data_IF_770605371293
#
_entry.id   IF_770605371293
#
_cell.length_a   1.000
_cell.length_b   1.000
_cell.length_c   1.000
_cell.angle_alpha   90.00
_cell.angle_beta   90.00
_cell.angle_gamma   90.00
#
_symmetry.space_group_name_H-M   'P 1'
#
loop_
_entity.id
_entity.type
_entity.pdbx_description
1 polymer ?
#
# COMPACT_ATOMS: atom_id res chain seq x y z
N UNK A 1 -24.94 -0.28 1.46
CA UNK A 1 -23.75 0.54 1.71
C UNK A 1 -23.45 0.34 0.00
N UNK A 2 -22.91 1.65 -0.47
CA UNK A 2 -21.94 1.37 -1.98
C UNK A 2 -20.88 0.81 -2.19
N UNK A 3 -20.93 -0.40 -3.03
CA UNK A 3 -19.55 -1.00 -2.56
C UNK A 3 -19.59 -1.75 -4.20
N UNK A 4 -17.82 -1.60 -4.99
CA UNK A 4 -17.21 -1.90 -6.16
C UNK A 4 -16.34 -2.04 -6.21
N UNK A 5 -15.49 -2.79 -6.72
CA UNK A 5 -14.00 -2.54 -7.78
C UNK A 5 -13.97 -1.56 -8.46
N UNK A 6 -12.98 -0.72 -8.82
CA UNK A 6 -12.52 0.02 -9.85
C UNK A 6 -11.50 -1.04 -10.44
N UNK A 7 -12.08 -1.46 -11.64
CA UNK A 7 -10.56 -1.87 -12.21
C UNK A 7 -10.39 -1.36 -14.21
N UNK A 8 -9.61 -1.63 -15.09
CA UNK A 8 -9.55 -1.38 -15.95
C UNK A 8 -8.46 -2.74 -17.14
N UNK A 9 -8.74 -2.12 -18.66
CA UNK A 9 -7.91 -3.48 -19.13
C UNK A 9 -6.49 -3.35 -19.24
N UNK A 10 -5.59 -2.00 -18.98
CA UNK A 10 -3.96 -2.04 -18.01
C UNK A 10 -4.02 -0.88 -17.35
N UNK A 11 -2.94 -0.83 -17.18
CA UNK A 11 -2.22 0.11 -16.55
C UNK A 11 -1.95 1.35 -17.19
N UNK A 12 -1.88 2.68 -16.10
CA UNK A 12 -2.34 3.52 -16.98
C UNK A 12 -3.53 4.13 -17.73
N UNK A 13 -4.36 3.26 -17.77
CA UNK A 13 -6.30 3.50 -17.60
C UNK A 13 -6.56 4.77 -17.05
N UNK A 14 -6.15 5.14 -15.90
CA UNK A 14 -6.83 6.24 -15.58
C UNK A 14 -7.14 6.05 -14.24
N UNK A 15 -7.35 4.66 -13.43
CA UNK A 15 -8.24 4.33 -12.48
C UNK A 15 -7.64 4.94 -11.32
N UNK A 16 -6.43 5.48 -10.74
CA UNK A 16 -6.27 6.59 -9.38
C UNK A 16 -6.79 7.74 -9.76
N UNK A 17 -6.80 8.22 -11.22
CA UNK A 17 -7.46 9.55 -11.34
C UNK A 17 -9.10 9.45 -11.16
N UNK A 18 -9.31 8.25 -11.54
CA UNK A 18 -11.11 8.19 -11.20
C UNK A 18 -11.56 7.59 -10.02
N UNK A 19 -10.93 7.16 -8.97
CA UNK A 19 -10.58 6.68 -7.51
C UNK A 19 -10.84 8.02 -6.97
N UNK A 20 -9.59 8.71 -6.96
CA UNK A 20 -9.92 9.96 -6.60
C UNK A 20 -10.70 10.81 -6.56
N UNK A 21 -11.54 11.00 -8.01
CA UNK A 21 -12.77 11.95 -8.53
C UNK A 21 -13.63 11.01 -7.68
N UNK A 22 -14.22 10.02 -7.71
CA UNK A 22 -15.22 9.56 -7.67
C UNK A 22 -15.42 9.16 -5.65
N UNK A 23 -13.91 8.95 -5.32
CA UNK A 23 -13.92 9.08 -3.28
C UNK A 23 -14.04 10.90 -3.30
N UNK A 24 -13.93 11.83 -3.62
CA UNK A 24 -13.97 13.68 -3.46
C UNK A 24 -15.70 13.31 -3.85
N UNK A 25 -16.52 13.30 -5.22
CA UNK A 25 -17.95 13.66 -5.34
C UNK A 25 -18.98 12.37 -4.62
N UNK A 26 -18.46 11.44 -4.14
CA UNK A 26 -18.91 10.85 -2.88
C UNK A 26 -19.08 11.76 -1.69
N UNK A 27 -17.72 11.82 -1.17
CA UNK A 27 -17.93 12.97 0.02
C UNK A 27 -18.76 14.36 -0.37
N UNK A 28 -18.36 14.90 -1.17
CA UNK A 28 -19.50 15.90 -1.74
C UNK A 28 -21.00 15.72 -1.66
N UNK A 29 -21.64 14.22 -2.24
CA UNK A 29 -22.48 13.96 -1.91
C UNK A 29 -23.33 13.60 -0.55
N UNK A 30 -22.36 13.81 0.52
CA UNK A 30 -22.71 13.69 1.64
C UNK A 30 -22.65 12.09 2.53
N UNK A 31 -21.71 11.43 1.23
CA UNK A 31 -21.60 9.98 2.07
C UNK A 31 -20.30 9.87 2.39
N UNK A 32 -20.00 8.73 3.47
CA UNK A 32 -18.73 8.74 4.20
C UNK A 32 -17.61 7.69 3.61
N UNK A 33 -16.92 7.62 2.84
CA UNK A 33 -16.40 7.02 1.50
C UNK A 33 -14.74 6.13 2.66
N UNK A 34 -14.66 4.77 2.20
CA UNK A 34 -13.45 4.18 2.32
C UNK A 34 -12.77 3.68 0.99
N UNK A 35 -11.52 3.90 1.01
CA UNK A 35 -11.36 2.85 -0.18
C UNK A 35 -10.03 1.99 0.67
N UNK A 36 -9.65 0.85 -0.75
CA UNK A 36 -9.16 0.12 -0.40
C UNK A 36 -8.00 -0.06 -2.18
N UNK A 37 -7.06 -0.58 -2.00
CA UNK A 37 -6.18 -0.49 -2.91
C UNK A 37 -5.55 -2.04 -2.81
N UNK A 38 -6.18 -2.56 -4.27
CA UNK A 38 -5.16 -3.87 -4.16
C UNK A 38 -3.70 -4.01 -4.59
N UNK A 39 -3.43 -4.96 -4.15
CA UNK A 39 -1.83 -5.12 -4.15
C UNK A 39 -1.25 -4.38 -2.97
N UNK A 40 0.43 -4.52 -2.94
CA UNK A 40 1.01 -3.77 -1.99
C UNK A 40 1.44 -2.38 -2.37
N UNK A 41 0.45 -1.09 -2.65
CA UNK A 41 1.02 -0.01 -2.88
C UNK A 41 0.78 0.63 -1.38
N UNK A 42 1.78 1.35 -1.17
CA UNK A 42 1.66 2.04 -0.34
C UNK A 42 1.49 3.94 -0.88
N UNK A 43 1.39 4.32 -1.64
CA UNK A 43 1.52 5.72 -2.33
C UNK A 43 -0.02 5.92 -2.41
N UNK A 44 -0.83 5.08 -3.38
CA UNK A 44 -2.28 5.65 -3.24
C UNK A 44 -3.23 5.63 -2.02
N UNK A 45 -2.97 4.34 -1.38
CA UNK A 45 -3.39 4.28 0.38
C UNK A 45 -2.93 5.84 0.92
N UNK A 46 -1.97 6.28 0.89
CA UNK A 46 -1.16 7.02 1.65
C UNK A 46 -1.92 8.76 1.02
N UNK A 47 -1.80 8.53 0.25
CA UNK A 47 -3.00 9.73 -1.00
C UNK A 47 -4.19 10.19 -0.39
N UNK A 48 -4.93 8.90 -0.36
CA UNK A 48 -6.89 9.03 0.18
C UNK A 48 -6.65 9.30 1.52
N UNK A 49 -5.53 8.93 2.27
CA UNK A 49 -5.44 9.89 3.57
C UNK A 49 -5.14 11.10 3.91
N UNK A 50 -4.12 11.32 3.11
CA UNK A 50 -3.38 12.77 3.33
C UNK A 50 -4.11 14.15 2.65
N UNK A 51 -4.14 14.02 1.26
CA UNK A 51 -4.91 14.63 0.07
C UNK A 51 -6.30 14.37 -0.14
N UNK A 52 -7.24 13.25 0.09
CA UNK A 52 -8.71 13.12 0.15
C UNK A 52 -9.56 13.18 1.81
N UNK A 53 -8.79 12.62 2.75
CA UNK A 53 -9.19 12.09 3.85
C UNK A 53 -10.22 11.25 3.74
N UNK A 54 -9.87 10.60 3.63
CA UNK A 54 -10.08 9.05 3.58
C UNK A 54 -9.75 7.48 4.01
N UNK A 55 -10.39 7.35 4.68
CA UNK A 55 -9.55 5.71 5.48
C UNK A 55 -9.52 5.21 3.99
N UNK A 56 -8.13 4.66 4.20
CA UNK A 56 -7.50 4.05 2.77
C UNK A 56 -6.82 2.33 3.41
N UNK A 57 -7.10 1.17 2.93
CA UNK A 57 -6.58 -0.07 3.45
C UNK A 57 -5.59 -0.71 2.21
N UNK A 58 -5.29 -1.49 2.23
CA UNK A 58 -4.74 -3.17 1.32
C UNK A 58 -5.40 -4.19 1.30
N UNK A 59 -5.69 -4.28 0.37
CA UNK A 59 -5.99 -5.95 0.30
C UNK A 59 -5.60 -6.60 -0.48
N UNK A 60 -4.76 -7.75 -0.31
CA UNK A 60 -4.09 -8.49 -1.23
C UNK A 60 -4.01 -9.71 -0.97
N UNK A 61 -4.18 -10.61 -1.87
CA UNK A 61 -4.58 -12.11 -2.42
C UNK A 61 -3.03 -12.86 -2.09
N UNK A 62 -2.25 -12.14 -2.71
CA UNK A 62 -0.80 -12.83 -1.83
C UNK A 62 -0.19 -12.80 -0.67
N UNK A 63 -0.28 -11.80 -0.10
CA UNK A 63 -0.01 -11.89 1.50
C UNK A 63 -1.02 -12.05 2.55
N UNK A 64 -2.67 -12.37 1.86
CA UNK A 64 -3.60 -13.00 2.59
C UNK A 64 -4.90 -14.16 2.13
N UNK A 65 -4.65 -15.12 2.93
CA UNK A 65 -5.67 -15.55 2.59
C UNK A 65 -6.80 -14.84 2.02
N UNK A 66 -7.70 -15.65 1.31
CA UNK A 66 -9.53 -15.30 0.98
C UNK A 66 -10.27 -14.86 2.35
N UNK A 67 -10.00 -15.50 3.42
CA UNK A 67 -10.91 -15.39 4.58
C UNK A 67 -10.56 -13.98 5.48
N UNK A 68 -9.02 -14.12 5.30
CA UNK A 68 -8.46 -13.04 5.69
C UNK A 68 -8.78 -11.04 5.23
N UNK A 69 -8.70 -11.36 3.53
CA UNK A 69 -9.21 -10.54 3.06
C UNK A 69 -10.53 -9.78 3.11
N UNK A 70 -11.82 -10.90 3.34
CA UNK A 70 -12.58 -10.69 3.80
C UNK A 70 -13.01 -9.64 5.28
N UNK A 71 -12.49 -10.61 5.97
CA UNK A 71 -12.44 -9.69 7.54
C UNK A 71 -11.90 -9.02 7.68
N UNK A 72 -10.01 -8.63 6.80
CA UNK A 72 -9.70 -7.04 6.61
C UNK A 72 -11.32 -5.75 5.81
N UNK A 73 -11.48 -6.64 4.62
CA UNK A 73 -12.85 -5.74 3.96
C UNK A 73 -13.89 -4.88 5.10
N UNK A 74 -14.29 -6.30 5.69
CA UNK A 74 -15.34 -5.87 6.66
C UNK A 74 -15.27 -5.36 7.60
N UNK A 75 -13.91 -5.30 8.31
CA UNK A 75 -13.38 -4.46 9.58
C UNK A 75 -13.67 -3.28 8.78
N UNK A 76 -12.87 -2.85 7.74
CA UNK A 76 -12.31 -1.49 7.70
C UNK A 76 -13.67 -0.89 6.56
N UNK A 77 -14.71 -1.32 6.13
CA UNK A 77 -15.58 -0.85 5.84
C UNK A 77 -17.00 -0.71 6.07
N UNK A 78 -16.66 -1.22 7.59
CA UNK A 78 -17.61 -0.56 8.81
C UNK A 78 -18.09 0.43 9.24
N UNK A 79 -18.80 0.91 9.66
CA UNK A 79 -19.49 2.46 9.61
C UNK A 79 -18.92 3.43 8.80
N UNK A 80 -18.27 3.06 7.39
CA UNK A 80 -18.79 3.80 6.16
C UNK A 80 -19.94 3.77 5.03
N UNK A 81 -20.43 4.68 4.25
CA UNK A 81 -21.71 4.76 3.51
C UNK A 81 -20.95 4.17 1.79
N UNK A 82 -20.25 4.22 1.76
CA UNK A 82 -19.26 3.81 0.42
C UNK A 82 -18.12 2.92 0.84
N UNK A 83 -17.85 1.56 -0.24
CA UNK A 83 -16.35 1.43 -0.22
C UNK A 83 -15.67 1.19 -1.75
N UNK A 84 -15.08 1.95 -1.65
CA UNK A 84 -14.56 1.37 -3.14
C UNK A 84 -12.56 0.94 -3.42
N UNK A 85 -12.67 0.35 -4.26
CA UNK A 85 -11.78 -1.15 -3.86
C UNK A 85 -10.93 -0.64 -5.64
N UNK A 86 -9.96 -0.38 -5.36
CA UNK A 86 -8.98 0.58 -6.65
C UNK A 86 -8.12 -0.97 -6.85
N UNK A 87 -8.73 -1.71 -8.14
CA UNK A 87 -7.45 -2.81 -8.87
C UNK A 87 -6.16 -2.01 -9.43
N UNK A 88 -5.28 -3.63 -9.00
CA UNK A 88 -3.80 -2.92 -9.32
C UNK A 88 -3.66 -3.38 -11.01
N UNK A 89 -2.71 -3.26 -12.19
CA UNK A 89 -2.58 -3.18 -12.78
C UNK A 89 -3.97 -3.80 -13.93
N UNK A 90 -3.75 -4.53 -15.05
CA UNK A 90 -5.04 -4.51 -15.59
C UNK A 90 -6.15 -5.67 -15.06
N UNK A 91 -7.05 -5.80 -15.07
CA UNK A 91 -8.03 -6.76 -14.66
C UNK A 91 -7.88 -8.04 -14.28
N UNK A 92 -7.60 -8.77 -15.55
CA UNK A 92 -7.14 -10.01 -14.95
C UNK A 92 -5.61 -10.45 -15.02
N UNK A 93 -4.60 -9.17 -14.90
CA UNK A 93 -3.54 -9.30 -14.76
C UNK A 93 -2.64 -9.81 -12.70
N UNK A 94 -2.41 -10.57 -12.82
CA UNK A 94 -2.25 -11.06 -11.39
C UNK A 94 -0.31 -11.68 -11.23
N UNK A 95 -0.73 -12.66 -10.23
CA UNK A 95 0.66 -13.16 -10.15
C UNK A 95 1.17 -14.28 -11.50
N UNK A 96 2.81 -14.33 -12.04
CA UNK A 96 2.48 -14.74 -12.76
C UNK A 96 2.18 -14.93 -14.50
N UNK A 97 1.73 -13.92 -14.92
CA UNK A 97 0.93 -14.20 -15.78
C UNK A 97 -0.28 -15.05 -15.42
N UNK A 98 -0.92 -14.95 -14.28
CA UNK A 98 -2.11 -15.66 -13.99
C UNK A 98 -2.73 -14.45 -13.73
N UNK A 99 -4.64 -15.11 -13.12
CA UNK A 99 -5.29 -14.37 -12.86
C UNK A 99 -5.39 -14.48 -10.96
N UNK A 100 -4.40 -15.51 -10.17
CA UNK A 100 -4.27 -15.39 -9.03
C UNK A 100 -4.02 -13.87 -8.51
N UNK A 101 -4.79 -13.13 -7.47
CA UNK A 101 -4.24 -12.28 -6.98
C UNK A 101 -4.84 -10.65 -7.57
N UNK A 102 -5.34 -11.13 -9.07
CA UNK A 102 -5.38 -9.53 -9.42
C UNK A 102 -6.85 -9.41 -9.23
N UNK A 103 -7.09 -8.02 -9.96
CA UNK A 103 -8.55 -7.34 -9.68
C UNK A 103 -9.46 -8.31 -9.59
N UNK A 104 -9.52 -9.39 -10.41
CA UNK A 104 -10.77 -9.81 -10.86
C UNK A 104 -11.00 -11.02 -9.92
N UNK A 105 -9.91 -11.55 -9.14
CA UNK A 105 -10.00 -12.09 -8.41
C UNK A 105 -10.45 -11.74 -6.82
N UNK A 106 -9.87 -10.34 -6.70
CA UNK A 106 -10.70 -9.82 -5.33
C UNK A 106 -11.95 -9.58 -5.52
N UNK A 107 -12.43 -9.29 -6.50
CA UNK A 107 -13.60 -8.70 -7.08
C UNK A 107 -14.46 -10.14 -6.43
N UNK A 108 -14.28 -11.40 -6.82
CA UNK A 108 -14.83 -12.72 -6.70
C UNK A 108 -14.59 -12.94 -6.00
N UNK A 109 -13.00 -12.44 -4.79
CA UNK A 109 -13.47 -12.92 -3.69
C UNK A 109 -14.40 -12.21 -2.37
N UNK A 110 -14.65 -11.12 -3.10
CA UNK A 110 -15.57 -10.41 -1.92
C UNK A 110 -17.21 -10.16 -2.68
N UNK A 111 -17.23 -10.54 -4.04
CA UNK A 111 -18.59 -10.23 -4.18
C UNK A 111 -18.56 -9.33 -4.82
N UNK A 112 -18.04 -8.58 -5.37
CA UNK A 112 -17.99 -7.33 -5.55
C UNK A 112 -18.61 -7.15 -6.60
N UNK A 113 -19.38 -5.89 -7.25
CA UNK A 113 -19.27 -5.61 -8.90
C UNK A 113 -17.96 -4.82 -9.43
N UNK A 114 -17.75 -5.37 -10.26
CA UNK A 114 -16.77 -4.31 -11.02
C UNK A 114 -17.50 -3.25 -12.12
N UNK A 115 -16.52 -1.63 -11.89
CA UNK A 115 -16.69 -0.83 -12.68
C UNK A 115 -15.63 -1.02 -13.83
N UNK A 116 -15.77 -1.03 -14.94
CA UNK A 116 -14.43 -1.17 -15.50
C UNK A 116 -14.10 0.29 -16.14
N UNK A 117 -13.22 1.08 -15.87
CA UNK A 117 -12.45 1.88 -16.84
C UNK A 117 -12.02 2.01 -17.95
N UNK A 118 -12.24 2.42 -19.37
CA UNK A 118 -11.88 2.29 -20.47
C UNK A 118 -11.80 3.77 -21.33
N UNK A 119 -10.70 3.85 -21.88
CA UNK A 119 -10.62 4.98 -22.75
C UNK A 119 -10.50 4.53 -23.94
N UNK A 120 -11.67 5.44 -24.69
CA UNK A 120 -11.78 5.33 -25.97
C UNK A 120 -10.87 5.84 -27.10
N UNK A 121 -9.74 5.79 -26.76
CA UNK A 121 -8.55 6.11 -27.63
C UNK A 121 -8.38 5.41 -28.99
N UNK A 122 -8.99 6.36 -30.22
CA UNK A 122 -8.84 5.50 -31.26
C UNK A 122 -9.39 4.06 -31.93
N UNK A 123 -10.55 4.16 -30.82
CA UNK A 123 -11.38 2.44 -30.64
C UNK A 123 -13.13 3.16 -30.88
N UNK A 124 -13.37 2.60 -31.75
CA UNK A 124 -15.54 2.45 -31.56
C UNK A 124 -15.34 0.59 -31.46
N UNK A 125 -16.04 0.11 -32.51
CA UNK A 125 -16.62 -0.66 -32.23
C UNK A 125 -15.59 -1.78 -31.54
N UNK A 126 -14.72 -1.58 -31.86
CA UNK A 126 -13.06 -2.54 -31.26
C UNK A 126 -13.23 -2.28 -29.95
N UNK A 127 -13.42 -1.23 -29.02
CA UNK A 127 -13.42 -1.49 -28.12
C UNK A 127 -14.39 -2.46 -27.18
N UNK A 128 -15.60 -2.00 -27.90
CA UNK A 128 -16.90 -3.11 -27.73
C UNK A 128 -16.57 -4.72 -27.84
N UNK A 129 -15.65 -5.03 -28.53
CA UNK A 129 -14.92 -6.32 -28.41
C UNK A 129 -13.97 -6.87 -27.73
N UNK A 130 -13.30 -5.88 -26.85
CA UNK A 130 -12.18 -5.95 -25.87
C UNK A 130 -13.04 -6.07 -24.48
N UNK A 131 -13.90 -5.07 -24.88
CA UNK A 131 -14.92 -5.40 -23.33
C UNK A 131 -15.83 -6.73 -23.06
N UNK A 132 -16.49 -7.35 -24.63
CA UNK A 132 -16.77 -8.42 -24.34
C UNK A 132 -15.48 -9.56 -24.13
N UNK A 133 -14.05 -9.37 -24.58
CA UNK A 133 -13.65 -10.01 -24.19
C UNK A 133 -12.89 -10.01 -22.67
N UNK A 134 -13.25 -9.52 -22.41
CA UNK A 134 -12.93 -9.22 -20.89
C UNK A 134 -14.03 -9.75 -19.82
N UNK A 135 -15.31 -9.44 -20.71
CA UNK A 135 -16.68 -9.89 -20.05
C UNK A 135 -17.01 -11.13 -20.08
N UNK A 136 -16.52 -12.00 -20.89
CA UNK A 136 -16.54 -13.34 -21.52
C UNK A 136 -15.10 -14.58 -21.07
N UNK A 137 -13.96 -13.64 -20.44
CA UNK A 137 -13.02 -14.50 -20.34
C UNK A 137 -13.01 -15.77 -18.81
N UNK A 138 -13.98 -14.56 -18.10
CA UNK A 138 -13.80 -15.59 -16.79
C UNK A 138 -15.49 -15.60 -16.28
N UNK A 139 -16.00 -16.64 -15.53
CA UNK A 139 -17.46 -16.60 -15.26
C UNK A 139 -17.36 -16.90 -13.86
N UNK A 140 -18.44 -16.02 -12.96
CA UNK A 140 -18.03 -15.05 -13.43
C UNK A 140 -17.75 -13.51 -13.75
N UNK A 141 -17.49 -12.88 -14.73
CA UNK A 141 -16.60 -12.07 -14.52
C UNK A 141 -16.52 -10.76 -13.54
N UNK A 142 -18.05 -10.83 -13.28
CA UNK A 142 -18.49 -9.30 -11.92
C UNK A 142 -18.82 -8.54 -12.38
N UNK A 143 -17.82 -8.12 -13.98
CA UNK A 143 -18.23 -6.51 -14.92
C UNK A 143 -19.65 -6.03 -14.37
N UNK A 144 -20.17 -5.12 -14.02
CA UNK A 144 -21.64 -4.46 -14.04
C UNK A 144 -21.61 -2.98 -14.65
N UNK A 145 -20.67 -2.50 -14.83
CA UNK A 145 -21.15 -1.01 -15.87
C UNK A 145 -19.34 -0.72 -15.86
N UNK A 146 -19.32 0.27 -16.95
CA UNK A 146 -18.54 1.00 -17.80
C UNK A 146 -18.18 2.61 -17.75
N UNK A 147 -17.12 2.84 -17.33
CA UNK A 147 -16.77 4.10 -17.09
C UNK A 147 -15.25 4.80 -17.93
N UNK A 148 -15.74 5.67 -18.85
CA UNK A 148 -15.00 6.03 -20.34
C UNK A 148 -14.16 7.30 -19.35
N UNK A 149 -12.71 7.01 -19.42
CA UNK A 149 -11.86 7.86 -19.30
C UNK A 149 -11.15 8.68 -20.55
N UNK A 150 -11.08 9.95 -20.21
CA UNK A 150 -10.14 10.83 -21.05
C UNK A 150 -11.13 11.16 -22.45
N UNK A 151 -12.69 11.12 -21.96
CA UNK A 151 -13.76 11.15 -23.11
C UNK A 151 -14.33 12.19 -23.52
N UNK A 152 -14.58 13.01 -23.85
CA UNK A 152 -15.21 14.16 -24.39
C UNK A 152 -16.79 14.13 -24.48
N UNK A 153 -17.21 14.93 -24.40
CA UNK A 153 -18.63 15.19 -24.79
C UNK A 153 -19.83 14.44 -25.56
N UNK A 154 -19.15 14.49 -26.65
CA UNK A 154 -19.59 14.33 -28.19
C UNK A 154 -19.23 13.08 -28.18
N UNK A 155 -18.00 12.36 -27.72
CA UNK A 155 -17.64 11.38 -27.98
C UNK A 155 -17.94 10.19 -27.21
N UNK A 156 -18.60 10.28 -25.65
CA UNK A 156 -19.38 10.02 -24.90
C UNK A 156 -20.86 9.54 -25.68
N UNK A 157 -21.07 10.86 -25.97
CA UNK A 157 -22.77 11.12 -26.47
C UNK A 157 -22.71 9.28 -28.05
N UNK A 158 -21.72 9.29 -28.47
CA UNK A 158 -21.32 8.42 -29.94
C UNK A 158 -21.55 7.38 -28.92
N UNK A 159 -20.07 6.99 -28.05
CA UNK A 159 -20.06 5.83 -27.63
C UNK A 159 -21.06 4.83 -26.99
N UNK A 160 -21.48 6.00 -25.73
CA UNK A 160 -22.39 4.84 -24.52
C UNK A 160 -23.33 4.37 -25.52
N UNK A 161 -24.54 4.51 -26.28
CA UNK A 161 -25.34 3.74 -26.88
C UNK A 161 -24.72 2.40 -27.86
N UNK A 162 -23.91 2.95 -28.60
CA UNK A 162 -22.76 1.60 -29.28
C UNK A 162 -22.17 0.59 -27.67
N UNK A 163 -21.31 0.89 -27.22
CA UNK A 163 -21.05 0.45 -25.57
C UNK A 163 -22.34 -0.72 -25.13
N UNK A 164 -23.33 0.36 -24.89
CA UNK A 164 -24.42 -0.59 -24.25
C UNK A 164 -25.13 -1.63 -25.05
N UNK A 165 -25.14 -1.06 -26.44
CA UNK A 165 -25.91 -2.39 -27.12
C UNK A 165 -24.92 -3.60 -27.12
N UNK A 166 -23.59 -3.39 -27.47
CA UNK A 166 -22.75 -4.54 -28.18
C UNK A 166 -22.45 -4.92 -26.90
N UNK A 167 -22.02 -4.46 -25.44
CA UNK A 167 -21.66 -5.56 -24.53
C UNK A 167 -22.92 -5.43 -23.02
N UNK A 168 -23.91 -5.26 -23.68
CA UNK A 168 -25.18 -5.14 -22.41
C UNK A 168 -24.49 -4.70 -21.22
N UNK A 169 -23.80 -3.92 -21.06
CA UNK A 169 -23.07 -3.51 -19.90
C UNK A 169 -23.51 -1.87 -19.87
N UNK A 170 -24.26 -1.22 -18.74
CA UNK A 170 -24.26 0.15 -18.86
C UNK A 170 -22.73 1.25 -19.11
N UNK A 171 -22.82 1.94 -20.08
CA UNK A 171 -22.18 3.39 -19.88
C UNK A 171 -22.40 4.08 -18.71
N UNK A 172 -22.13 3.99 -17.55
CA UNK A 172 -21.97 5.06 -16.19
C UNK A 172 -21.85 6.46 -16.32
N UNK A 173 -21.33 6.83 -16.76
CA UNK A 173 -20.26 7.89 -17.71
C UNK A 173 -18.95 8.47 -17.81
N UNK A 174 -18.43 9.34 -18.17
CA UNK A 174 -17.10 9.85 -18.50
C UNK A 174 -17.14 10.86 -17.77
N UNK A 175 -14.99 10.88 -17.64
CA UNK A 175 -13.96 11.87 -16.86
C UNK A 175 -13.90 12.32 -18.22
N UNK A 176 -13.61 14.07 -18.50
CA UNK A 176 -13.54 14.14 -19.70
C UNK A 176 -12.13 14.78 -19.79
N UNK A 177 -10.80 14.97 -20.52
CA UNK A 177 -9.80 15.15 -20.37
C UNK A 177 -9.49 16.56 -19.98
N UNK A 178 -8.66 16.12 -18.57
CA UNK A 178 -8.27 17.36 -17.86
C UNK A 178 -7.16 17.21 -17.42
N UNK A 179 -6.40 17.97 -18.53
CA UNK A 179 -4.46 18.00 -18.34
C UNK A 179 -4.16 17.92 -17.00
N UNK A 180 -4.85 19.16 -16.76
CA UNK A 180 -4.08 20.63 -15.10
C UNK A 180 -4.65 19.74 -14.00
N UNK A 181 -5.37 18.62 -14.13
CA UNK A 181 -6.03 17.54 -13.14
C UNK A 181 -5.61 16.32 -12.84
N UNK A 182 -4.62 15.64 -14.03
CA UNK A 182 -3.95 14.74 -13.57
C UNK A 182 -3.26 14.82 -12.35
N UNK A 183 -3.71 13.45 -11.60
CA UNK A 183 -2.77 13.07 -10.14
C UNK A 183 -2.13 11.80 -10.67
N UNK A 184 -0.62 12.65 -10.32
CA UNK A 184 0.29 11.76 -10.75
C UNK A 184 1.14 11.32 -9.27
N UNK A 185 0.42 9.85 -9.52
CA UNK A 185 0.95 8.72 -7.98
C UNK A 185 2.14 9.07 -8.24
N UNK A 186 3.02 9.14 -8.92
CA UNK A 186 4.42 9.03 -8.49
C UNK A 186 5.05 9.66 -7.65
N UNK A 187 4.90 10.49 -7.58
CA UNK A 187 5.31 12.30 -7.20
C UNK A 187 4.57 12.35 -5.71
N UNK A 188 3.34 11.60 -5.39
CA UNK A 188 3.02 12.08 -4.26
C UNK A 188 3.13 11.20 -3.03
N UNK A 189 4.37 10.48 -3.29
CA UNK A 189 5.44 9.81 -2.24
C UNK A 189 6.03 10.94 -1.35
N UNK A 190 6.98 11.96 -2.50
CA UNK A 190 7.48 12.61 -2.72
C UNK A 190 7.65 14.32 -2.23
N UNK A 191 6.33 14.34 -2.41
CA UNK A 191 5.63 15.59 -1.65
C UNK A 191 4.44 15.70 -0.66
N UNK A 192 4.36 16.24 0.13
CA UNK A 192 3.45 15.74 1.23
C UNK A 192 2.46 16.98 0.30
N UNK A 193 0.73 16.26 0.83
CA UNK A 193 0.08 17.20 0.06
C UNK A 193 0.38 18.53 0.39
N UNK A 194 0.45 19.51 1.12
CA UNK A 194 0.90 20.87 1.71
C UNK A 194 1.85 21.18 -0.22
N UNK A 195 2.61 20.81 0.05
CA UNK A 195 3.88 20.39 -1.28
C UNK A 195 3.50 20.61 -3.14
N UNK A 196 1.95 20.02 -3.09
CA UNK A 196 1.55 19.88 -4.26
C UNK A 196 1.14 21.00 -4.23
N UNK A 197 1.29 22.25 -4.62
CA UNK A 197 0.29 23.77 -5.19
C UNK A 197 -0.67 23.31 -6.03
N UNK A 198 -2.30 23.43 -5.35
CA UNK A 198 -3.14 23.54 -6.34
C UNK A 198 -3.73 22.04 -6.48
N UNK A 199 -3.11 20.87 -5.49
CA UNK A 199 -3.90 19.88 -5.16
C UNK A 199 -5.10 19.22 -4.93
N UNK A 200 -5.82 20.49 -3.72
CA UNK A 200 -6.86 20.89 -3.55
C UNK A 200 -8.02 20.97 -4.33
N UNK A 201 -7.64 22.04 -5.58
CA UNK A 201 -8.26 23.03 -6.70
C UNK A 201 -8.22 21.57 -7.70
N UNK A 202 -7.06 20.18 -8.32
CA UNK A 202 -7.24 19.18 -8.98
C UNK A 202 -8.06 18.71 -8.33
N UNK A 203 -8.29 17.87 -7.12
CA UNK A 203 -9.35 16.93 -6.63
C UNK A 203 -10.57 17.67 -6.64
N UNK A 204 -10.96 19.22 -6.54
CA UNK A 204 -12.49 19.69 -6.25
C UNK A 204 -12.62 19.59 -7.97
N UNK A 205 -11.71 19.86 -8.81
CA UNK A 205 -12.36 19.90 -10.84
C UNK A 205 -12.39 18.19 -10.88
N UNK A 206 -11.66 17.45 -10.50
CA UNK A 206 -12.24 15.99 -10.99
C UNK A 206 -13.92 15.86 -10.16
N UNK A 207 -13.84 16.16 -9.02
CA UNK A 207 -14.69 15.40 -8.17
C UNK A 207 -16.16 16.29 -9.03
N UNK A 208 -16.19 17.34 -9.21
CA UNK A 208 -17.19 18.35 -10.36
C UNK A 208 -17.11 17.74 -11.63
N UNK A 209 -16.17 17.81 -12.13
CA UNK A 209 -16.26 16.59 -13.94
C UNK A 209 -17.14 15.70 -13.70
N UNK A 210 -16.59 14.40 -12.49
CA UNK A 210 -17.57 13.18 -12.28
C UNK A 210 -18.45 13.65 -11.96
N UNK A 211 -18.95 14.17 -10.69
CA UNK A 211 -20.52 14.81 -10.30
C UNK A 211 -20.96 15.35 -11.64
N UNK A 212 -20.78 16.06 -12.14
CA UNK A 212 -21.86 16.78 -13.71
C UNK A 212 -22.00 15.66 -14.98
N UNK A 213 -21.20 14.31 -14.97
CA UNK A 213 -21.11 13.10 -16.08
C UNK A 213 -21.52 12.15 -15.60
N UNK A 214 -21.54 11.81 -14.31
CA UNK A 214 -21.53 10.37 -13.47
C UNK A 214 -23.62 10.05 -13.64
N UNK A 215 -23.87 9.30 -14.33
CA UNK A 215 -25.66 8.87 -13.60
C UNK A 215 -25.44 8.21 -12.74
N UNK A 216 -25.48 9.18 -11.52
CA UNK A 216 -26.03 8.16 -10.36
C UNK A 216 -26.82 6.87 -9.96
N UNK A 217 -28.03 7.67 -10.30
CA UNK A 217 -29.00 6.51 -10.08
C UNK A 217 -28.36 5.38 -10.64
N UNK A 218 -28.13 4.88 -11.83
CA UNK A 218 -27.87 3.97 -12.31
C UNK A 218 -26.62 3.12 -11.59
N UNK A 219 -25.80 4.10 -10.99
CA UNK A 219 -24.26 3.50 -10.24
C UNK A 219 -25.04 3.12 -8.82
N UNK A 220 -26.06 3.43 -8.11
CA UNK A 220 -26.18 3.08 -7.12
C UNK A 220 -27.06 2.08 -7.35
N UNK A 221 -27.74 1.76 -8.38
CA UNK A 221 -28.91 0.51 -8.53
C UNK A 221 -27.82 -0.68 -8.49
N UNK A 222 -26.56 -0.39 -9.36
CA UNK A 222 -25.53 -1.70 -9.38
C UNK A 222 -24.54 -1.60 -8.38
N UNK A 223 -24.64 -0.89 -7.10
CA UNK A 223 -23.26 -1.09 -6.23
C UNK A 223 -23.79 -1.01 -4.88
N UNK A 224 -25.30 -1.00 -4.23
CA UNK A 224 -25.92 -0.97 -3.54
C UNK A 224 -26.12 -2.43 -3.06
N UNK A 225 -25.00 -2.73 -1.76
CA UNK A 225 -24.79 -4.25 -1.75
C UNK A 225 -25.40 -3.95 0.18
N UNK A 226 -25.54 -5.13 0.61
CA UNK A 226 -25.86 -5.33 1.90
C UNK A 226 -24.26 -4.84 2.57
N UNK A 227 -24.35 -4.41 3.90
CA UNK A 227 -22.74 -3.92 4.57
C UNK A 227 -22.37 -5.59 4.74
N UNK A 228 -21.42 -5.55 4.35
CA UNK A 228 -19.78 -6.61 4.69
C UNK A 228 -20.12 -7.16 6.37
N UNK A 229 -19.92 -8.07 6.47
CA UNK A 229 -20.17 -8.74 7.70
C UNK A 229 -19.13 -10.04 7.73
N UNK A 230 -18.09 -10.26 8.71
CA UNK A 230 -17.48 -10.87 8.75
C UNK A 230 -17.11 -10.94 10.74
N UNK A 231 -16.64 -12.31 11.31
CA UNK A 231 -16.34 -11.72 12.94
C UNK A 231 -14.85 -11.41 12.31
N UNK A 232 -14.54 -10.34 13.82
CA UNK A 232 -13.69 -9.91 14.10
C UNK A 232 -12.03 -10.63 13.82
N UNK A 233 -11.44 -10.68 13.30
CA UNK A 233 -10.18 -11.75 13.89
C UNK A 233 -9.52 -11.20 15.01
N UNK A 234 -9.02 -12.32 15.42
CA UNK A 234 -7.91 -11.68 16.64
C UNK A 234 -6.91 -10.98 16.27
N UNK A 235 -6.68 -11.25 15.18
CA UNK A 235 -5.38 -10.17 15.15
C UNK A 235 -5.66 -8.99 14.68
N UNK A 236 -7.04 -8.37 14.50
CA UNK A 236 -7.06 -7.27 15.02
C UNK A 236 -8.28 -7.11 16.38
N UNK A 237 -8.45 -8.13 17.12
CA UNK A 237 -8.72 -7.66 18.43
C UNK A 237 -8.30 -6.78 19.70
N UNK A 238 -8.53 -5.58 19.43
CA UNK A 238 -8.08 -4.83 20.23
C UNK A 238 -7.70 -5.20 22.00
N UNK A 239 -6.23 -5.41 22.50
CA UNK A 239 -5.70 -5.71 23.53
C UNK A 239 -5.29 -4.00 24.26
N UNK A 240 -5.29 -4.30 25.86
CA UNK A 240 -4.58 -3.58 26.86
C UNK A 240 -3.16 -3.03 25.79
N UNK A 241 -2.81 -2.13 26.16
CA UNK A 241 -1.53 -1.79 25.46
C UNK A 241 -0.14 -2.60 27.10
N UNK A 242 0.65 -2.91 26.55
CA UNK A 242 1.74 -3.57 27.82
C UNK A 242 2.91 -3.20 27.90
N UNK A 243 3.30 -2.65 26.40
CA UNK A 243 5.19 -2.34 25.56
C UNK A 243 4.54 -0.82 24.43
N UNK A 244 5.31 0.20 24.41
CA UNK A 244 5.65 1.19 24.01
C UNK A 244 6.67 0.79 22.81
N UNK A 245 6.01 0.84 21.39
CA UNK A 245 6.82 0.40 20.07
C UNK A 245 6.91 1.97 19.47
N UNK A 246 8.48 2.50 19.44
CA UNK A 246 8.60 3.64 18.60
C UNK A 246 8.46 3.01 17.25
N UNK A 247 7.77 3.99 16.50
CA UNK A 247 7.54 3.98 15.18
C UNK A 247 8.05 5.31 14.06
N UNK A 248 8.89 5.20 13.58
CA UNK A 248 9.76 6.10 12.50
C UNK A 248 8.27 6.62 11.66
N UNK A 249 7.78 8.04 11.52
CA UNK A 249 7.44 8.25 10.33
C UNK A 249 7.38 9.83 10.11
N UNK A 250 7.67 9.75 9.02
CA UNK A 250 8.37 11.30 8.31
C UNK A 250 7.90 11.52 7.19
N UNK A 251 8.34 12.27 6.19
CA UNK A 251 8.70 12.42 5.01
C UNK A 251 10.13 10.93 4.20
N UNK A 252 10.83 10.93 5.01
CA UNK A 252 11.97 9.97 4.82
C UNK A 252 11.00 8.63 5.63
N UNK A 253 10.34 8.20 6.24
CA UNK A 253 9.22 6.68 6.63
C UNK A 253 8.29 7.03 6.65
N UNK A 254 7.38 6.51 5.50
CA UNK A 254 6.11 7.19 5.19
C UNK A 254 5.41 5.53 4.62
N UNK A 255 6.38 4.36 4.48
CA UNK A 255 5.45 3.20 3.76
C UNK A 255 5.33 2.52 5.05
N UNK A 256 4.00 2.35 5.49
CA UNK A 256 3.39 1.64 6.63
C UNK A 256 2.49 1.61 5.97
N UNK A 257 1.65 -0.01 6.04
CA UNK A 257 0.35 -0.46 5.92
C UNK A 257 -0.03 -0.10 7.10
N UNK A 258 -1.63 0.42 6.97
CA UNK A 258 -2.36 0.61 8.34
C UNK A 258 -2.40 -0.50 9.01
N UNK A 259 -2.53 -1.98 8.74
CA UNK A 259 -3.00 -3.17 8.86
C UNK A 259 -2.12 -3.64 9.99
N UNK A 260 -0.72 -3.08 9.06
CA UNK A 260 0.57 -3.47 10.55
C UNK A 260 -0.12 -2.83 11.59
N UNK A 261 0.05 -1.50 11.37
CA UNK A 261 -0.02 -0.75 12.94
C UNK A 261 -1.10 -0.92 13.68
N UNK A 262 -2.71 -1.98 12.71
CA UNK A 262 -3.15 -2.32 13.76
C UNK A 262 -3.33 -3.37 14.12
N UNK A 263 -2.84 -4.01 13.95
CA UNK A 263 -2.07 -5.71 14.32
C UNK A 263 -0.88 -5.39 15.41
N UNK A 264 0.05 -4.22 15.02
CA UNK A 264 0.76 -3.96 16.60
C UNK A 264 -0.06 -3.76 17.92
N UNK A 265 -1.21 -2.55 17.44
CA UNK A 265 -2.13 -2.31 18.88
C UNK A 265 -2.89 -4.16 19.18
N UNK A 266 -3.39 -4.37 18.52
CA UNK A 266 -4.06 -5.59 18.57
C UNK A 266 -3.07 -6.67 19.03
N UNK A 267 -1.98 -6.64 19.42
CA UNK A 267 -1.04 -7.58 20.14
C UNK A 267 -0.47 -7.16 20.85
N UNK A 268 -1.20 -5.86 22.03
CA UNK A 268 -1.09 -4.98 22.71
C UNK A 268 0.27 -4.18 22.90
N UNK A 269 0.77 -3.45 21.85
CA UNK A 269 1.30 -2.16 21.66
C UNK A 269 0.65 -1.00 21.55
N UNK A 270 1.35 -0.22 22.68
CA UNK A 270 0.77 1.25 22.69
C UNK A 270 2.29 2.17 21.13
N UNK A 271 1.84 2.64 20.47
CA UNK A 271 2.62 3.00 19.00
C UNK A 271 3.07 4.66 19.34
N UNK A 272 4.51 4.98 19.23
CA UNK A 272 4.53 5.99 19.76
C UNK A 272 5.48 6.45 18.25
N UNK A 273 5.07 7.62 17.56
CA UNK A 273 5.76 7.42 16.47
C UNK A 273 6.96 8.84 17.17
N UNK A 274 7.44 9.03 15.82
CA UNK A 274 8.82 9.63 16.17
C UNK A 274 9.47 10.02 14.57
N UNK A 275 10.47 11.30 14.45
CA UNK A 275 10.52 11.19 12.96
C UNK A 275 12.14 11.12 13.53
N UNK A 276 12.52 10.36 12.18
CA UNK A 276 14.91 10.41 12.35
C UNK A 276 14.72 11.88 11.36
N UNK A 277 13.87 12.74 10.94
CA UNK A 277 14.06 13.95 10.68
C UNK A 277 13.99 15.48 11.31
N UNK A 278 13.33 15.33 12.29
CA UNK A 278 12.85 16.83 12.98
C UNK A 278 12.93 16.46 14.24
N UNK A 279 13.00 14.84 14.90
CA UNK A 279 13.11 14.65 16.68
C UNK A 279 14.89 14.27 16.83
N UNK A 280 14.88 14.98 18.34
CA UNK A 280 16.48 14.87 18.35
C UNK A 280 16.70 13.55 19.35
N UNK A 281 15.63 13.28 19.87
CA UNK A 281 15.53 11.78 20.93
C UNK A 281 14.78 10.33 20.39
N UNK A 282 15.02 9.52 20.89
CA UNK A 282 14.18 8.68 20.74
C UNK A 282 12.70 8.80 21.82
N UNK A 283 11.63 7.99 21.57
CA UNK A 283 10.58 8.28 22.99
C UNK A 283 11.19 7.64 24.29
N UNK A 284 10.54 8.04 24.70
CA UNK A 284 11.01 7.12 26.65
C UNK A 284 10.11 6.31 26.31
N UNK A 285 10.85 5.32 27.52
CA UNK A 285 10.04 3.73 28.00
C UNK A 285 9.67 2.95 26.35
N UNK A 286 10.50 3.01 25.67
CA UNK A 286 9.89 2.07 24.25
C UNK A 286 10.64 0.95 24.46
N UNK A 287 10.04 -0.37 24.51
CA UNK A 287 10.34 -1.51 24.26
C UNK A 287 11.06 -1.77 22.92
N UNK A 288 10.66 -1.69 21.92
CA UNK A 288 11.35 -1.57 20.91
C UNK A 288 10.99 -0.63 19.84
N UNK A 289 12.27 -0.62 18.19
CA UNK A 289 11.78 0.33 17.56
C UNK A 289 11.07 -0.36 15.97
N UNK A 290 10.54 0.34 15.01
CA UNK A 290 9.64 -0.14 13.98
C UNK A 290 10.10 0.93 13.28
N UNK A 291 11.19 0.56 12.16
CA UNK A 291 11.62 1.71 10.94
C UNK A 291 11.07 1.27 9.45
N UNK A 292 10.22 1.85 8.98
CA UNK A 292 9.50 0.89 7.84
C UNK A 292 10.14 1.78 6.61
N UNK A 293 9.76 1.14 5.50
CA UNK A 293 10.60 1.85 4.50
C UNK A 293 9.80 3.23 3.99
N UNK A 294 10.62 3.77 3.07
CA UNK A 294 10.12 5.40 2.63
C UNK A 294 11.34 5.77 1.40
N UNK A 295 11.90 7.43 1.53
CA UNK A 295 12.35 7.84 0.93
C UNK A 295 13.84 8.06 1.15
N UNK A 296 14.55 7.44 2.35
CA UNK A 296 15.51 7.89 3.21
C UNK A 296 16.56 8.98 1.76
N UNK A 297 16.85 8.05 0.90
CA UNK A 297 17.64 8.62 0.33
C UNK A 297 17.50 10.11 -0.58
N UNK A 298 16.30 10.92 -0.39
CA UNK A 298 16.04 11.76 -0.61
C UNK A 298 16.28 12.69 0.41
N UNK A 299 16.79 12.54 1.51
CA UNK A 299 16.72 13.08 2.75
C UNK A 299 17.87 12.70 3.78
N UNK A 300 18.82 12.12 2.77
CA UNK A 300 20.59 11.67 2.83
C UNK A 300 20.53 12.61 3.84
N UNK A 301 21.24 14.24 3.39
CA UNK A 301 21.38 14.96 4.03
C UNK A 301 20.97 15.60 5.52
N UNK A 302 20.23 15.92 5.66
CA UNK A 302 19.15 16.07 6.67
C UNK A 302 18.89 14.77 7.81
N UNK A 303 18.96 13.71 7.11
CA UNK A 303 19.22 12.60 8.07
C UNK A 303 20.57 12.23 8.93
N UNK A 304 21.61 12.94 7.85
CA UNK A 304 22.96 12.83 8.40
C UNK A 304 23.11 14.35 9.22
N UNK A 305 22.74 15.04 9.10
CA UNK A 305 22.96 16.05 9.95
C UNK A 305 22.17 16.14 11.60
N UNK A 306 21.13 14.91 11.82
CA UNK A 306 20.56 14.95 12.68
C UNK A 306 21.33 13.52 13.28
N UNK A 307 22.59 14.20 14.25
CA UNK A 307 23.40 13.12 14.56
C UNK A 307 23.07 12.80 15.81
N UNK A 308 22.53 13.12 17.19
CA UNK A 308 22.27 13.29 17.87
C UNK A 308 21.04 11.99 18.06
N UNK A 309 20.11 11.69 17.52
CA UNK A 309 18.97 10.63 17.02
C UNK A 309 19.69 9.70 16.73
N UNK A 310 20.62 9.75 15.07
CA UNK A 310 21.50 8.82 14.29
C UNK A 310 22.16 7.66 15.94
N UNK A 311 22.90 8.52 16.80
CA UNK A 311 23.33 8.03 18.17
C UNK A 311 23.28 7.37 18.92
N UNK A 312 21.94 7.72 19.50
CA UNK A 312 20.75 7.42 20.26
C UNK A 312 19.94 6.02 19.67
N UNK A 313 19.91 5.85 18.18
CA UNK A 313 19.13 5.04 17.65
C UNK A 313 20.25 3.63 17.69
N UNK A 314 21.57 4.04 16.82
CA UNK A 314 22.30 3.10 17.37
C UNK A 314 23.15 2.37 18.50
N UNK A 315 23.35 3.44 19.72
CA UNK A 315 23.06 2.93 20.83
C UNK A 315 22.04 1.86 21.27
N UNK A 316 21.17 2.30 20.99
CA UNK A 316 19.84 1.55 22.13
C UNK A 316 19.69 0.00 20.72
N UNK A 317 20.56 0.28 19.28
CA UNK A 317 20.40 -1.05 19.10
C UNK A 317 21.22 -2.06 19.22
N UNK A 318 22.48 -1.15 19.75
CA UNK A 318 23.49 -2.25 20.13
C UNK A 318 23.40 -2.81 21.68
N UNK A 319 22.57 -2.15 22.18
CA UNK A 319 22.01 -2.82 24.13
C UNK A 319 20.89 -3.59 23.60
N UNK A 320 20.47 -4.10 22.48
CA UNK A 320 19.78 -5.15 22.17
C UNK A 320 18.48 -4.65 22.73
N UNK A 321 17.90 -3.47 21.75
CA UNK A 321 16.51 -2.87 21.52
C UNK A 321 15.91 -3.88 20.29
N UNK A 322 14.81 -4.39 20.23
CA UNK A 322 13.93 -4.86 19.38
C UNK A 322 14.22 -3.85 18.36
N UNK A 323 14.50 -4.20 17.19
CA UNK A 323 14.27 -3.65 15.94
C UNK A 323 13.75 -4.48 15.12
N UNK A 324 13.24 -3.72 13.90
CA UNK A 324 12.59 -3.88 12.40
C UNK A 324 13.06 -2.91 11.86
N UNK A 325 13.29 -3.19 10.90
CA UNK A 325 13.98 -2.34 9.88
C UNK A 325 13.49 -2.56 8.47
N UNK A 326 12.49 -2.36 7.63
CA UNK A 326 11.86 -2.28 6.39
C UNK A 326 12.89 -1.68 5.07
N UNK A 327 13.41 -1.90 4.05
CA UNK A 327 13.95 -1.30 3.00
C UNK A 327 14.36 0.38 3.49
N UNK A 328 13.84 1.36 3.98
CA UNK A 328 14.27 2.26 3.35
C UNK A 328 14.85 2.43 4.91
N UNK A 329 14.37 2.06 5.66
CA UNK A 329 14.63 1.42 7.67
C UNK A 329 15.72 0.93 7.41
N UNK A 330 16.54 0.26 6.64
CA UNK A 330 16.95 -0.86 6.52
C UNK A 330 18.62 -0.31 6.00
N UNK A 331 18.17 0.84 5.12
CA UNK A 331 19.08 1.60 4.09
C UNK A 331 19.46 2.45 5.46
N UNK A 332 19.05 3.29 6.08
CA UNK A 332 19.15 4.21 7.12
C UNK A 332 19.89 3.42 8.54
N UNK A 333 20.10 2.04 8.39
CA UNK A 333 20.91 1.42 9.45
C UNK A 333 22.15 1.40 8.81
N UNK A 334 22.23 1.33 7.42
CA UNK A 334 23.73 0.91 6.99
C UNK A 334 25.06 2.03 7.02
N UNK A 335 26.09 2.09 7.02
CA UNK A 335 27.23 2.77 7.29
C UNK A 335 26.90 4.36 6.56
N UNK A 336 26.82 4.63 5.21
CA UNK A 336 26.15 5.09 4.67
C UNK A 336 25.31 4.95 3.50
N UNK A 337 24.66 6.10 2.99
CA UNK A 337 23.18 5.94 1.68
C UNK A 337 24.10 7.33 1.08
N UNK A 338 23.63 7.17 -0.18
CA UNK A 338 23.90 8.51 -1.60
C UNK A 338 22.54 8.67 -1.52
N UNK A 339 22.27 9.69 -2.03
CA UNK A 339 21.39 10.72 -2.41
C UNK A 339 21.21 10.08 -4.08
N UNK A 340 20.22 11.34 -4.59
CA UNK A 340 19.62 10.88 -6.31
C UNK A 340 21.01 11.44 -6.77
N UNK A 341 22.14 12.00 -6.66
CA UNK A 341 23.19 12.80 -6.96
C UNK A 341 24.59 12.51 -6.80
N UNK A 342 24.22 10.68 -6.25
CA UNK A 342 25.53 10.16 -5.58
C UNK A 342 26.25 10.49 -4.53
N UNK A 343 26.21 11.63 -3.87
CA UNK A 343 26.48 11.75 -2.85
C UNK A 343 26.60 11.31 -1.13
N UNK A 344 27.45 10.18 -0.80
CA UNK A 344 27.08 9.30 0.31
C UNK A 344 27.09 10.25 2.05
N UNK A 345 26.15 10.18 2.46
CA UNK A 345 26.29 10.36 3.63
C UNK A 345 26.46 9.41 4.65
N UNK A 346 27.38 9.34 5.81
CA UNK A 346 26.71 8.71 6.97
C UNK A 346 25.48 8.22 7.05
N UNK A 347 24.77 6.97 7.57
CA UNK A 347 23.84 7.01 8.23
C UNK A 347 23.91 5.93 9.93
N UNK A 348 22.84 5.11 10.10
CA UNK A 348 22.94 5.12 11.54
C UNK A 348 24.25 4.06 12.42
N UNK A 349 24.84 3.46 11.39
CA UNK A 349 26.27 2.60 11.65
C UNK A 349 25.80 1.44 12.34
N UNK A 350 24.49 0.77 12.10
CA UNK A 350 24.29 -0.31 13.02
C UNK A 350 24.96 -1.70 11.79
N UNK A 351 24.91 -1.72 10.75
CA UNK A 351 24.92 -2.30 9.93
C UNK A 351 25.71 -2.17 8.80
N UNK A 352 26.76 -3.01 8.01
CA UNK A 352 27.91 -3.00 7.47
C UNK A 352 27.97 -2.32 5.91
N UNK A 353 26.41 -2.03 5.39
CA UNK A 353 25.85 -2.02 4.07
C UNK A 353 26.17 -0.66 3.57
N UNK A 354 26.96 -0.25 2.64
CA UNK A 354 26.61 1.16 1.82
C UNK A 354 25.25 1.00 0.66
N UNK A 355 24.56 1.91 1.14
CA UNK A 355 23.62 2.31 0.35
C UNK A 355 24.01 2.87 -1.02
N UNK A 356 23.64 2.75 -2.51
CA UNK A 356 24.05 2.96 -3.97
C UNK A 356 22.59 3.00 -4.58
N UNK A 357 22.74 3.70 -5.58
CA UNK A 357 21.63 4.50 -6.52
C UNK A 357 22.17 3.20 -7.47
N UNK A 358 20.74 2.38 -7.89
CA UNK A 358 21.49 1.27 -9.20
C UNK A 358 20.94 2.16 -10.84
N UNK A 359 19.98 3.33 -10.26
CA UNK A 359 18.90 3.16 -11.60
C UNK A 359 18.43 2.85 -12.26
N UNK A 360 17.63 1.60 -11.65
CA UNK A 360 16.51 0.79 -12.12
C UNK A 360 15.94 0.01 -10.89
N UNK A 361 14.80 -0.47 -11.07
CA UNK A 361 14.13 -1.48 -10.18
C UNK A 361 15.01 -2.54 -9.79
N UNK A 362 15.17 -3.09 -8.41
CA UNK A 362 16.35 -3.74 -8.04
C UNK A 362 15.31 -5.25 -7.16
N UNK A 363 15.54 -6.50 -7.68
CA UNK A 363 14.55 -7.10 -7.18
C UNK A 363 12.86 -7.08 -7.26
N UNK A 364 12.32 -6.64 -7.52
CA UNK A 364 10.97 -5.64 -7.88
C UNK A 364 10.01 -7.26 -8.20
N UNK A 365 8.86 -6.67 -7.02
CA UNK A 365 8.06 -7.44 -7.06
C UNK A 365 7.72 -8.93 -5.65
N UNK A 366 6.66 -9.98 -5.68
CA UNK A 366 6.68 -10.56 -4.54
C UNK A 366 7.72 -11.50 -4.79
N UNK A 367 8.00 -12.06 -3.64
CA UNK A 367 8.85 -13.15 -3.00
C UNK A 367 8.00 -14.01 -2.11
N UNK A 368 8.68 -15.27 -1.94
CA UNK A 368 8.95 -15.78 -0.25
C UNK A 368 10.17 -15.72 -0.06
N UNK A 369 9.84 -15.27 1.70
CA UNK A 369 10.89 -14.95 2.42
C UNK A 369 11.21 -16.14 3.43
N UNK A 370 12.24 -16.87 3.37
CA UNK A 370 12.77 -18.17 3.64
C UNK A 370 13.49 -17.94 5.07
N UNK A 371 13.40 -18.12 6.10
CA UNK A 371 14.90 -17.42 6.71
C UNK A 371 15.48 -18.79 7.45
N UNK A 372 16.92 -18.80 7.45
CA UNK A 372 17.51 -19.74 7.67
C UNK A 372 18.02 -20.54 8.91
N UNK A 373 17.56 -19.33 10.22
CA UNK A 373 17.52 -19.95 11.57
C UNK A 373 15.96 -19.08 12.47
N UNK A 374 16.07 -19.74 13.38
CA UNK A 374 15.34 -19.04 14.15
C UNK A 374 15.87 -17.27 14.65
N UNK A 375 14.74 -16.64 15.00
CA UNK A 375 15.17 -15.26 14.77
C UNK A 375 14.05 -14.59 15.68
N UNK A 376 13.83 -13.58 16.42
CA UNK A 376 13.32 -12.54 17.01
C UNK A 376 11.64 -12.56 16.47
N UNK A 377 12.03 -12.39 15.04
CA UNK A 377 10.82 -12.62 13.95
C UNK A 377 10.26 -13.71 13.49
N UNK A 378 11.18 -14.57 13.34
CA UNK A 378 10.76 -15.98 12.43
C UNK A 378 11.20 -16.96 12.31
N UNK A 379 11.01 -18.14 12.43
CA UNK A 379 11.36 -19.68 12.67
C UNK A 379 11.57 -20.25 11.44
N UNK A 380 12.55 -21.08 11.52
CA UNK A 380 13.43 -21.70 10.48
C UNK A 380 12.01 -22.84 9.63
N UNK A 381 12.28 -23.03 8.41
CA UNK A 381 11.24 -23.26 7.36
C UNK A 381 9.33 -22.58 7.89
N UNK A 382 9.33 -21.56 8.45
CA UNK A 382 8.54 -20.22 7.97
C UNK A 382 8.79 -19.80 6.60
N UNK A 383 7.42 -19.80 5.75
CA UNK A 383 7.68 -18.76 4.63
C UNK A 383 6.97 -17.81 4.51
N UNK A 384 7.09 -16.76 4.63
CA UNK A 384 6.36 -15.53 4.63
C UNK A 384 6.60 -14.57 3.36
N UNK A 385 5.15 -14.52 2.76
CA UNK A 385 5.02 -13.59 0.92
C UNK A 385 5.91 -12.36 1.72
N UNK A 386 6.18 -11.74 0.99
CA UNK A 386 6.81 -10.30 0.98
C UNK A 386 6.65 -9.48 -0.58
N UNK A 387 7.25 -8.11 -0.44
CA UNK A 387 7.13 -7.45 -1.51
C UNK A 387 8.69 -7.00 -1.65
N UNK A 388 9.26 -6.42 -2.74
CA UNK A 388 10.46 -5.70 -2.73
C UNK A 388 10.66 -4.81 -3.82
N UNK A 389 10.44 -3.14 -3.60
CA UNK A 389 10.25 -2.48 -4.67
C UNK A 389 11.55 -1.45 -4.15
N UNK A 390 12.21 -1.23 -4.95
CA UNK A 390 13.15 -0.43 -4.69
C UNK A 390 14.39 0.21 -5.63
N UNK A 391 14.75 1.53 -5.74
CA UNK A 391 15.70 1.94 -7.04
C UNK A 391 16.87 1.92 -6.56
N UNK A 392 17.80 1.86 -5.34
CA UNK A 392 18.92 1.70 -4.25
C UNK A 392 19.19 0.66 -4.06
N UNK A 393 20.61 -0.17 -3.72
CA UNK A 393 20.80 -1.61 -3.46
C UNK A 393 21.92 -1.28 -2.04
N UNK A 394 22.60 -2.30 -1.37
CA UNK A 394 23.89 -2.29 -0.79
C UNK A 394 24.61 -2.98 -1.28
N UNK A 395 25.62 -2.31 -0.61
CA UNK A 395 26.91 -3.60 -0.38
C UNK A 395 27.35 -4.52 0.10
N UNK A 396 25.85 -4.74 1.69
CA UNK A 396 25.77 -5.59 2.23
C UNK A 396 24.33 -6.10 2.66
N UNK A 397 24.10 -7.21 1.66
CA UNK A 397 22.22 -7.41 1.79
C UNK A 397 22.10 -8.44 2.64
N UNK A 398 23.26 -8.86 3.50
CA UNK A 398 22.83 -10.22 4.44
C UNK A 398 22.61 -11.43 3.84
N UNK A 399 22.53 -12.67 4.95
CA UNK A 399 22.08 -13.65 4.21
C UNK A 399 21.40 -14.51 5.24
N UNK A 400 20.77 -13.81 6.34
CA UNK A 400 19.70 -14.65 7.10
C UNK A 400 18.16 -15.37 6.73
N UNK A 401 18.17 -14.69 5.53
CA UNK A 401 16.76 -15.16 4.41
C UNK A 401 17.25 -15.48 2.80
N UNK A 402 16.55 -16.72 2.47
CA UNK A 402 16.43 -16.55 1.13
C UNK A 402 15.28 -16.07 0.97
N UNK A 403 15.17 -15.15 0.02
CA UNK A 403 13.90 -14.54 -1.14
C UNK A 403 13.97 -15.45 -2.30
N UNK A 404 12.77 -16.24 -2.85
CA UNK A 404 12.33 -16.46 -3.68
C UNK A 404 11.15 -16.19 -4.92
N UNK A 405 11.78 -16.28 -5.69
CA UNK A 405 10.37 -15.57 -6.63
C UNK A 405 9.98 -17.06 -6.84
N UNK A 406 8.10 -16.78 -7.88
CA UNK A 406 7.76 -18.09 -8.33
C UNK A 406 8.27 -18.16 -9.87
N UNK A 407 8.96 -17.86 -10.20
CA UNK A 407 9.98 -17.84 -11.41
C UNK A 407 10.93 -18.54 -11.40
N UNK A 408 11.28 -19.09 -9.88
CA UNK A 408 12.48 -19.79 -9.87
C UNK A 408 13.69 -18.81 -9.63
N UNK A 409 13.78 -17.45 -9.70
CA UNK A 409 14.72 -16.57 -9.24
C UNK A 409 14.90 -16.70 -7.70
N UNK A 410 16.21 -16.57 -7.41
CA UNK A 410 16.19 -16.40 -5.48
C UNK A 410 17.64 -15.69 -4.94
N UNK A 411 17.46 -15.53 -4.29
CA UNK A 411 18.93 -14.21 -3.62
C UNK A 411 18.84 -14.28 -2.05
N UNK A 412 20.02 -14.42 -1.59
CA UNK A 412 20.37 -14.15 -0.56
C UNK A 412 20.22 -12.67 0.30
N UNK A 413 19.27 -12.29 1.55
CA UNK A 413 19.17 -11.06 1.82
C UNK A 413 18.80 -11.27 3.40
N UNK A 414 18.67 -10.07 3.88
CA UNK A 414 18.39 -9.44 5.20
C UNK A 414 19.46 -9.61 6.31
N UNK A 415 18.90 -9.36 7.32
CA UNK A 415 19.93 -9.29 8.32
C UNK A 415 19.19 -9.92 10.06
N UNK A 416 19.10 -11.02 10.69
CA UNK A 416 18.19 -11.27 11.76
C UNK A 416 19.16 -12.01 13.34
N UNK A 417 18.98 -11.55 13.77
CA UNK A 417 19.02 -12.66 15.69
C UNK A 417 17.95 -12.39 16.42
N UNK A 418 17.83 -12.54 17.57
CA UNK A 418 17.29 -12.76 18.54
C UNK A 418 16.62 -11.11 19.20
N UNK A 419 16.96 -10.13 18.49
CA UNK A 419 16.23 -8.74 18.58
C UNK A 419 16.61 -7.97 17.32
N UNK A 420 16.78 -8.62 16.41
CA UNK A 420 16.76 -7.72 15.12
C UNK A 420 15.94 -8.37 13.97
N UNK A 421 15.71 -7.57 12.95
CA UNK A 421 15.71 -8.15 11.63
C UNK A 421 15.72 -6.28 11.08
N UNK A 422 16.20 -6.84 9.50
CA UNK A 422 16.54 -5.72 8.76
C UNK A 422 16.55 -5.93 7.92
N UNK A 423 16.11 -5.57 6.24
CA UNK A 423 15.93 -6.34 5.05
C UNK A 423 15.31 -5.31 3.89
N UNK A 424 15.70 -5.30 2.83
CA UNK A 424 14.70 -4.75 1.59
C UNK A 424 13.19 -5.17 1.42
N UNK A 425 12.86 -6.64 2.57
CA UNK A 425 11.58 -7.52 2.16
C UNK A 425 10.79 -6.39 2.77
N UNK A 426 9.77 -5.60 2.44
CA UNK A 426 8.62 -5.59 2.93
C UNK A 426 7.54 -6.29 3.58
N UNK A 427 7.05 -6.43 4.68
CA UNK A 427 6.81 -7.73 5.53
C UNK A 427 4.62 -7.03 5.49
N UNK A 428 4.19 -7.56 5.41
CA UNK A 428 2.91 -7.59 5.45
C UNK A 428 2.32 -8.34 6.75
N UNK A 429 1.99 -7.48 8.12
CA UNK A 429 1.87 -8.39 9.56
C UNK A 429 0.71 -8.73 9.72
N UNK A 430 -0.64 -7.96 8.84
CA UNK A 430 -2.00 -8.64 9.56
C UNK A 430 -1.96 -9.76 9.22
N UNK A 431 -2.70 -10.81 10.33
CA UNK A 431 -3.13 -12.53 9.48
C UNK A 431 -1.86 -12.82 9.99
N UNK A 432 -0.53 -12.42 10.24
CA UNK A 432 0.68 -13.28 10.76
C UNK A 432 1.09 -13.26 11.93
N UNK A 433 1.73 -13.86 12.92
CA UNK A 433 2.25 -13.86 14.01
C UNK A 433 3.58 -13.12 14.35
N UNK A 434 4.20 -11.91 13.55
CA UNK A 434 4.80 -11.62 13.22
C UNK A 434 4.40 -10.30 15.13
N UNK A 435 3.32 -10.14 14.91
CA UNK A 435 2.67 -8.42 15.95
C UNK A 435 3.40 -9.47 17.47
N UNK A 436 2.70 -10.17 17.12
CA UNK A 436 3.09 -11.05 18.54
C UNK A 436 4.26 -11.11 19.24
N UNK A 437 5.32 -11.65 18.19
CA UNK A 437 6.59 -12.00 18.45
C UNK A 437 7.25 -10.91 18.48
N UNK A 438 7.24 -9.78 18.38
CA UNK A 438 7.62 -8.31 18.17
C UNK A 438 7.53 -7.35 19.68
N UNK A 439 5.93 -7.70 19.83
CA UNK A 439 5.63 -7.15 20.97
C UNK A 439 5.78 -8.17 22.25
N UNK A 440 6.51 -9.52 21.95
CA UNK A 440 6.95 -10.18 23.40
C UNK A 440 8.34 -9.50 23.29
N UNK A 441 9.17 -9.97 22.08
CA UNK A 441 10.15 -9.18 22.48
C UNK A 441 10.75 -7.69 23.18
N UNK A 442 9.75 -6.79 22.40
CA UNK A 442 10.02 -5.61 23.05
C UNK A 442 9.33 -5.83 24.75
N UNK A 443 8.15 -6.38 24.96
CA UNK A 443 8.08 -6.70 26.45
C UNK A 443 9.27 -7.10 27.25
N UNK A 444 9.86 -8.40 26.75
CA UNK A 444 11.44 -9.15 27.18
C UNK A 444 12.21 -8.16 27.69
N UNK A 445 12.75 -7.29 26.88
CA UNK A 445 13.50 -5.63 26.87
C UNK A 445 13.68 -5.00 27.76
N UNK A 446 12.38 -4.74 28.18
CA UNK A 446 11.68 -3.66 29.16
C UNK A 446 12.03 -4.52 30.90
N UNK A 447 11.89 -5.66 30.65
CA UNK A 447 11.60 -6.40 31.84
C UNK A 447 13.24 -6.62 32.41
N UNK A 448 14.42 -6.67 31.04
CA UNK A 448 15.68 -7.30 31.71
C UNK A 448 16.68 -5.84 32.15
N UNK A 449 16.50 -4.62 31.82
CA UNK A 449 16.49 -3.20 31.66
C UNK A 449 16.57 -2.72 33.32
N UNK A 450 17.58 -2.74 34.58
CA UNK A 450 16.96 -2.55 35.95
C UNK A 450 16.31 -1.06 35.43
N UNK A 451 15.62 -0.89 36.07
CA UNK A 451 14.67 0.77 36.45
C UNK A 451 15.88 1.68 36.42
N UNK A 452 16.17 2.65 36.00
CA UNK A 452 17.36 3.90 35.74
C UNK A 452 16.87 4.39 37.65
#
# INVERSE_FOLDING_TARGET
MIQFVLAAPASGSGKTTLTCALLAALKKRGFGPCAFKSGPDYIDPMFHRSALRVDSHNLDLFFSAPDTVRALYAHYAAGHDAALCEGAMGFYDGLNCTTAASAWALADTLGLPVLLVVQPKGASVTLAAQINGLKNFRTPSHLAGLLLNDCSPRLHQLLAPLLERETGLPVLGYLPHLPDAVVESRHLGLKTAEEVSGLQEKIERLAEAVSATLDWERLLALTSLPAPVSPLPDFLTPASPTVRIAVAKDEAFCFTYAETLDALRAAGAELVFFSPLHDTALPEGIGGVYLPGGYPELHAKALRENEPLRCALCAAIQRGLPTVAECGGFLYLGQSLEDADGTAYPMAGVLPGQGFRVGKLVRFGYAALTPQADSMLFRRGEALPVHEFHHWDTTANGDAFTARKADGRSWPCGFANEHFYAGFPHLYWAGTSLPRRFVTAARSYLQKEPNP
#
